data_IF_590253884404
#
_entry.id   IF_590253884404
#
_cell.length_a   1.000
_cell.length_b   1.000
_cell.length_c   1.000
_cell.angle_alpha   90.00
_cell.angle_beta   90.00
_cell.angle_gamma   90.00
#
_symmetry.space_group_name_H-M   'P 1'
#
loop_
_entity.id
_entity.type
_entity.pdbx_description
1 polymer ?
#
# COMPACT_ATOMS: atom_id res chain seq x y z
N UNK A 1 6.55 22.65 -0.87
CA UNK A 1 6.52 22.00 -2.40
C UNK A 1 5.43 20.21 -2.30
N UNK A 2 5.53 19.48 -1.84
CA UNK A 2 4.68 18.33 -1.68
C UNK A 2 3.08 18.89 -1.37
N UNK A 3 2.70 19.29 -0.33
CA UNK A 3 1.39 19.92 -0.49
C UNK A 3 0.76 20.87 -1.17
N UNK A 4 0.96 21.65 -1.96
CA UNK A 4 0.73 22.15 -3.24
C UNK A 4 0.69 21.79 -4.41
N UNK A 5 1.47 20.01 -4.77
CA UNK A 5 1.55 19.79 -5.86
C UNK A 5 0.95 17.85 -5.59
N UNK A 6 0.81 17.50 -4.91
CA UNK A 6 0.51 16.04 -4.34
C UNK A 6 1.37 14.97 -4.16
N UNK A 7 2.02 15.25 -5.19
CA UNK A 7 3.56 14.54 -5.42
C UNK A 7 4.55 15.39 -5.46
N UNK A 8 6.03 14.80 -5.32
CA UNK A 8 7.37 15.74 -6.04
C UNK A 8 8.05 14.47 -6.61
N UNK A 9 8.78 14.73 -7.87
CA UNK A 9 9.39 13.49 -7.98
C UNK A 9 10.86 14.31 -7.93
N UNK A 10 12.16 13.70 -7.47
CA UNK A 10 13.21 13.78 -6.99
C UNK A 10 14.07 13.25 -8.33
N UNK A 11 14.79 14.00 -9.63
CA UNK A 11 15.47 13.28 -10.08
C UNK A 11 17.19 14.06 -10.23
N UNK A 12 17.94 13.24 -10.91
CA UNK A 12 19.31 13.91 -11.27
C UNK A 12 20.52 13.83 -9.78
N UNK A 13 19.96 12.77 -8.65
CA UNK A 13 20.81 12.45 -8.15
C UNK A 13 21.24 11.20 -8.36
N UNK A 14 22.81 11.21 -7.82
CA UNK A 14 23.47 9.54 -7.68
C UNK A 14 22.97 9.09 -6.61
N UNK A 15 21.52 8.06 -6.96
CA UNK A 15 21.23 7.16 -5.74
C UNK A 15 21.62 5.95 -6.45
N UNK A 16 22.46 4.93 -5.86
CA UNK A 16 22.78 3.55 -6.58
C UNK A 16 21.88 2.38 -5.62
N UNK A 17 21.81 2.74 -4.51
CA UNK A 17 21.09 1.62 -3.84
C UNK A 17 20.51 1.61 -2.62
N UNK A 18 19.49 0.64 -1.90
CA UNK A 18 18.69 1.15 -0.46
C UNK A 18 19.27 1.97 0.38
N UNK A 19 20.60 1.68 0.71
CA UNK A 19 21.58 2.56 1.79
C UNK A 19 21.33 4.22 1.31
N UNK A 20 21.53 4.25 0.16
CA UNK A 20 21.33 5.62 -0.77
C UNK A 20 20.40 6.24 -0.58
N UNK A 21 19.09 5.76 -0.38
CA UNK A 21 17.85 5.74 -0.29
C UNK A 21 17.33 6.25 1.15
N UNK A 22 17.67 5.10 1.52
CA UNK A 22 17.60 5.64 3.23
C UNK A 22 18.24 6.91 3.95
N UNK A 23 19.69 7.09 3.14
CA UNK A 23 19.56 8.39 3.85
C UNK A 23 18.93 9.78 3.26
N UNK A 24 18.21 9.42 2.25
CA UNK A 24 17.24 10.55 1.80
C UNK A 24 16.02 10.35 3.25
N UNK A 25 15.56 8.71 3.48
CA UNK A 25 14.32 8.70 4.29
C UNK A 25 14.14 9.40 5.41
N UNK A 26 15.94 9.31 5.72
CA UNK A 26 16.22 10.02 7.22
C UNK A 26 16.20 11.30 7.69
N UNK A 27 16.55 11.62 6.44
CA UNK A 27 16.43 13.81 5.59
C UNK A 27 15.41 14.41 5.96
N UNK A 28 14.19 13.95 6.36
CA UNK A 28 12.68 13.90 6.22
C UNK A 28 12.24 14.05 7.49
N UNK A 29 12.85 13.47 8.64
CA UNK A 29 12.52 13.15 10.08
C UNK A 29 11.02 12.80 9.98
N UNK A 30 10.73 11.92 8.96
CA UNK A 30 9.20 11.03 9.37
C UNK A 30 9.01 10.16 10.16
N UNK A 31 8.04 10.11 10.80
CA UNK A 31 7.85 8.52 11.30
C UNK A 31 7.52 6.98 10.29
N UNK A 32 8.42 5.94 10.79
CA UNK A 32 8.24 4.71 10.26
C UNK A 32 6.77 4.53 10.29
N UNK A 33 5.88 3.67 9.64
CA UNK A 33 5.04 2.61 9.69
C UNK A 33 5.17 1.41 9.45
N UNK A 34 4.66 0.52 10.31
CA UNK A 34 4.36 -0.63 9.96
C UNK A 34 3.61 -1.36 9.28
N UNK A 35 3.74 -2.08 8.06
CA UNK A 35 3.77 -2.25 6.91
C UNK A 35 1.90 -3.20 6.84
N UNK A 36 1.13 -3.10 6.73
CA UNK A 36 -0.35 -4.39 6.90
C UNK A 36 -1.03 -4.59 5.88
N UNK A 37 -0.66 -4.78 4.44
CA UNK A 37 -1.34 -5.22 3.59
C UNK A 37 -1.22 -6.43 2.51
N UNK A 38 -1.81 -6.53 1.53
CA UNK A 38 -1.87 -7.99 0.94
C UNK A 38 -0.54 -8.61 0.54
N UNK A 39 0.22 -7.80 0.05
CA UNK A 39 1.52 -7.56 -0.35
C UNK A 39 2.79 -8.29 0.12
N UNK A 40 3.56 -9.23 -0.74
CA UNK A 40 4.58 -9.81 -0.08
C UNK A 40 5.69 -8.68 -0.41
N UNK A 41 6.51 -8.51 0.96
CA UNK A 41 7.96 -7.36 0.67
C UNK A 41 8.82 -8.50 1.46
N UNK A 42 9.91 -8.20 0.76
CA UNK A 42 11.12 -8.06 1.73
C UNK A 42 11.52 -6.97 2.07
N UNK A 43 12.30 -7.12 3.52
CA UNK A 43 13.22 -6.22 4.14
C UNK A 43 14.69 -5.87 3.33
N UNK A 44 15.14 -4.90 2.87
CA UNK A 44 15.78 -4.73 2.46
C UNK A 44 17.27 -4.00 3.13
N UNK A 45 16.79 -2.62 3.41
CA UNK A 45 18.00 -1.92 4.59
C UNK A 45 17.16 -0.84 5.49
N UNK A 46 17.48 -0.76 6.56
CA UNK A 46 16.87 -0.13 7.66
C UNK A 46 15.18 0.27 7.28
N UNK A 47 14.73 1.30 6.85
CA UNK A 47 13.67 1.72 6.31
C UNK A 47 12.99 1.37 5.10
N UNK A 48 14.01 0.79 4.17
CA UNK A 48 13.48 0.57 2.99
C UNK A 48 13.24 -0.86 2.95
N UNK A 49 12.04 -1.35 2.44
CA UNK A 49 11.73 -2.38 1.86
C UNK A 49 11.25 -2.54 -0.18
N UNK A 50 10.95 -3.86 -0.60
CA UNK A 50 10.66 -3.81 -1.67
C UNK A 50 8.84 -3.75 -1.68
N UNK A 51 8.34 -3.31 -2.61
CA UNK A 51 7.36 -2.62 -2.78
C UNK A 51 6.24 -3.82 -3.27
N UNK A 52 6.23 -3.98 -4.05
CA UNK A 52 5.02 -5.57 -4.67
C UNK A 52 6.28 -6.59 -5.23
N UNK A 53 5.92 -7.86 -4.68
CA UNK A 53 6.68 -8.92 -5.18
C UNK A 53 5.96 -10.07 -5.60
N UNK A 54 4.63 -9.49 -6.17
CA UNK A 54 3.68 -10.46 -7.16
C UNK A 54 4.03 -10.22 -8.39
N UNK A 55 3.28 -10.83 -9.23
CA UNK A 55 3.53 -11.24 -10.95
C UNK A 55 3.61 -10.03 -11.73
N UNK A 56 4.64 -9.95 -12.49
CA UNK A 56 5.00 -8.57 -13.19
C UNK A 56 3.95 -8.23 -14.13
N UNK A 57 3.43 -9.13 -14.55
CA UNK A 57 2.08 -9.33 -15.79
C UNK A 57 0.82 -8.91 -15.24
N UNK A 58 0.96 -8.59 -14.39
CA UNK A 58 -0.29 -8.27 -13.39
C UNK A 58 -0.38 -6.58 -13.34
N UNK A 59 -1.69 -6.29 -13.09
CA UNK A 59 -2.13 -4.50 -13.12
C UNK A 59 -2.18 -4.02 -11.65
N UNK A 60 -1.91 -3.27 -11.33
CA UNK A 60 -2.08 -3.03 -9.83
C UNK A 60 -2.78 -1.21 -10.16
N UNK A 61 -3.88 -1.51 -10.04
CA UNK A 61 -5.12 -0.88 -9.48
C UNK A 61 -4.74 0.35 -8.38
N UNK A 62 -5.33 1.95 -8.90
CA UNK A 62 -5.24 2.93 -7.97
C UNK A 62 -5.63 2.61 -6.94
N UNK A 63 -4.96 2.66 -5.74
CA UNK A 63 -5.40 2.80 -4.80
C UNK A 63 -4.71 3.97 -3.58
N UNK A 64 -5.19 3.84 -2.03
CA UNK A 64 -4.22 4.89 -1.56
C UNK A 64 -3.81 3.33 -0.33
N UNK A 65 -2.44 3.88 0.08
CA UNK A 65 -1.67 2.60 0.16
C UNK A 65 -2.32 2.48 1.87
N UNK A 66 -2.77 1.33 1.92
CA UNK A 66 -3.04 0.77 3.40
C UNK A 66 -4.24 1.26 3.96
N UNK A 67 -4.98 1.65 2.83
CA UNK A 67 -6.63 2.59 3.08
C UNK A 67 -7.36 2.07 3.96
N UNK A 68 -7.49 0.61 4.19
CA UNK A 68 -8.37 -0.51 4.93
C UNK A 68 -8.05 -0.44 6.04
N UNK A 69 -6.79 0.16 6.58
CA UNK A 69 -5.83 -0.05 8.60
C UNK A 69 -6.55 1.69 8.82
N UNK A 70 -6.46 1.42 10.10
CA UNK A 70 -6.81 2.59 10.83
C UNK A 70 -5.95 3.61 10.71
N UNK A 71 -4.34 2.97 10.79
CA UNK A 71 -3.34 3.92 10.68
C UNK A 71 -2.43 3.26 9.66
N UNK A 72 -2.86 4.35 8.64
CA UNK A 72 -2.75 4.51 7.15
C UNK A 72 -1.19 5.73 7.01
N UNK A 73 -0.09 5.09 5.90
CA UNK A 73 0.47 6.16 5.50
C UNK A 73 0.03 7.50 4.98
N UNK A 74 0.30 8.83 6.19
CA UNK A 74 -0.10 9.86 5.27
C UNK A 74 0.88 10.18 4.05
N UNK A 75 2.05 9.63 3.42
CA UNK A 75 2.93 10.10 2.89
C UNK A 75 3.88 8.59 2.61
N UNK A 76 4.08 8.50 1.45
CA UNK A 76 4.52 7.44 0.48
C UNK A 76 6.26 8.01 -0.12
N UNK A 77 7.13 7.36 0.41
CA UNK A 77 8.39 7.32 -0.76
C UNK A 77 8.50 6.38 -1.48
N UNK A 78 9.20 6.30 -2.78
CA UNK A 78 9.38 5.65 -3.84
C UNK A 78 10.50 5.48 -4.41
N UNK A 79 11.42 4.82 -4.39
CA UNK A 79 13.08 4.74 -4.92
C UNK A 79 13.08 3.38 -6.24
N UNK A 80 13.49 3.31 -7.43
CA UNK A 80 13.71 3.06 -8.74
C UNK A 80 15.01 2.86 -8.66
N UNK A 81 15.52 1.58 -8.15
CA UNK A 81 17.32 0.82 -7.99
C UNK A 81 17.24 0.74 -9.09
N UNK A 82 16.87 0.01 -10.07
CA UNK A 82 16.68 -1.00 -11.36
C UNK A 82 15.68 -0.61 -12.09
N UNK A 83 15.85 0.32 -13.46
CA UNK A 83 15.29 0.63 -14.51
C UNK A 83 14.80 -0.53 -15.51
N UNK A 84 13.55 -0.76 -15.59
CA UNK A 84 13.29 -1.50 -16.60
C UNK A 84 13.43 -1.08 -17.69
N UNK A 85 13.79 -1.76 -19.04
CA UNK A 85 13.21 -0.84 -20.12
C UNK A 85 12.06 -0.60 -21.22
N UNK A 86 10.85 -1.02 -20.37
CA UNK A 86 9.57 -1.10 -20.75
C UNK A 86 8.90 -1.50 -19.71
N UNK A 87 7.33 -0.64 -19.36
CA UNK A 87 6.82 -0.76 -18.36
C UNK A 87 7.32 -0.10 -16.99
N UNK A 88 6.72 -0.76 -16.04
CA UNK A 88 6.69 -0.88 -14.22
C UNK A 88 6.79 0.69 -13.78
N UNK A 89 5.72 1.57 -14.66
CA UNK A 89 5.62 2.78 -14.44
C UNK A 89 4.77 2.66 -13.28
N UNK A 90 5.01 4.02 -12.05
CA UNK A 90 4.19 4.24 -11.19
C UNK A 90 3.11 5.37 -11.44
N UNK A 91 2.16 4.78 -11.59
CA UNK A 91 1.31 5.88 -12.17
C UNK A 91 0.71 6.45 -10.99
N UNK A 92 0.37 7.79 -10.78
CA UNK A 92 0.09 8.34 -9.72
C UNK A 92 -1.32 9.31 -10.12
N UNK A 93 -2.26 9.19 -9.50
CA UNK A 93 -3.73 10.68 -9.81
C UNK A 93 -4.00 11.32 -8.38
N UNK A 94 -3.91 12.51 -8.23
CA UNK A 94 -4.42 13.24 -6.90
C UNK A 94 -6.13 12.64 -6.63
N UNK A 95 -6.03 11.95 -5.62
CA UNK A 95 -7.38 11.12 -5.59
C UNK A 95 -8.32 12.42 -5.40
N UNK A 96 -8.60 13.78 -4.73
CA UNK A 96 -9.33 14.30 -4.57
C UNK A 96 -9.94 15.06 -6.13
N UNK A 97 -9.24 14.77 -7.05
CA UNK A 97 -9.34 15.11 -8.64
C UNK A 97 -10.37 14.26 -9.02
N UNK A 98 -10.65 13.07 -8.69
CA UNK A 98 -11.39 11.54 -9.32
C UNK A 98 -12.67 12.13 -8.01
N UNK A 99 -12.61 12.77 -6.68
CA UNK A 99 -13.62 12.76 -6.04
C UNK A 99 -14.38 14.34 -6.71
N UNK A 100 -13.61 15.79 -7.08
CA UNK A 100 -14.60 16.30 -7.92
C UNK A 100 -14.87 15.94 -9.28
N UNK A 101 -14.57 14.86 -10.18
CA UNK A 101 -15.57 14.09 -11.21
C UNK A 101 -16.18 13.76 -11.05
N UNK A 102 -16.06 12.56 -9.63
CA UNK A 102 -17.31 11.39 -9.33
C UNK A 102 -18.16 12.67 -8.57
N UNK A 103 -18.20 13.71 -8.54
CA UNK A 103 -19.60 14.63 -7.86
C UNK A 103 -20.25 14.78 -8.94
N UNK A 104 -19.38 15.46 -10.25
CA UNK A 104 -20.28 16.05 -11.17
C UNK A 104 -20.48 14.41 -12.17
N UNK A 105 -19.99 13.88 -12.44
CA UNK A 105 -20.55 13.16 -13.11
C UNK A 105 -21.58 11.49 -12.70
N UNK A 106 -21.25 11.44 -11.45
CA UNK A 106 -22.03 10.70 -10.97
C UNK A 106 -22.53 10.77 -9.26
N UNK A 107 -23.29 11.73 -9.21
CA UNK A 107 -23.62 12.64 -7.99
C UNK A 107 -24.13 11.42 -7.01
N UNK A 108 -25.84 11.32 -7.19
CA UNK A 108 -26.38 10.01 -7.14
C UNK A 108 -25.91 8.91 -6.34
N UNK A 109 -24.53 8.68 -7.16
CA UNK A 109 -23.46 7.00 -6.62
C UNK A 109 -22.80 7.60 -5.50
N UNK A 110 -22.10 8.99 -5.15
CA UNK A 110 -21.42 9.18 -4.24
C UNK A 110 -22.23 9.48 -2.78
N UNK A 111 -23.25 10.09 -3.42
CA UNK A 111 -24.22 10.12 -2.10
C UNK A 111 -24.93 9.02 -2.18
N UNK A 112 -25.47 8.21 -2.29
CA UNK A 112 -25.27 6.30 -1.57
C UNK A 112 -24.58 5.72 -0.92
N UNK A 113 -22.80 6.07 -1.75
CA UNK A 113 -21.75 6.07 -0.65
C UNK A 113 -21.49 6.38 -0.03
N UNK A 114 -21.38 7.67 0.22
CA UNK A 114 -21.18 8.53 1.68
C UNK A 114 -22.19 8.16 2.79
N UNK A 115 -24.23 7.64 2.31
CA UNK A 115 -24.70 7.26 3.05
C UNK A 115 -24.84 5.78 3.89
N UNK A 116 -24.16 4.69 2.68
CA UNK A 116 -24.67 3.51 3.04
C UNK A 116 -22.69 2.87 3.45
N UNK A 117 -21.81 3.65 3.47
CA UNK A 117 -20.58 3.06 3.15
C UNK A 117 -19.61 2.00 2.40
N UNK A 118 -18.84 1.54 2.12
CA UNK A 118 -18.63 0.40 1.43
C UNK A 118 -17.82 -0.71 2.66
N UNK A 119 -18.24 -1.86 2.08
CA UNK A 119 -17.96 -3.29 2.62
C UNK A 119 -17.04 -4.18 1.52
N UNK A 120 -15.76 -4.64 2.38
CA UNK A 120 -14.61 -5.55 1.79
C UNK A 120 -15.02 -6.69 2.36
N UNK A 121 -14.72 -7.73 1.85
CA UNK A 121 -14.22 -9.09 2.22
C UNK A 121 -13.02 -9.35 1.27
N UNK A 122 -12.18 -10.30 1.75
CA UNK A 122 -10.68 -10.56 1.52
C UNK A 122 -10.62 -11.92 1.98
N UNK A 123 -10.26 -12.84 1.07
CA UNK A 123 -9.49 -14.06 1.64
C UNK A 123 -8.53 -14.13 1.84
N UNK A 124 -7.39 -14.26 2.98
CA UNK A 124 -6.08 -14.80 2.90
C UNK A 124 -5.96 -16.31 3.01
N UNK A 125 -4.73 -16.31 2.14
CA UNK A 125 -3.76 -17.71 1.99
C UNK A 125 -3.68 -17.94 3.31
N UNK A 126 -3.17 -19.10 3.68
CA UNK A 126 -2.52 -19.36 4.64
C UNK A 126 -0.92 -19.12 5.42
N UNK A 127 -0.38 -19.16 3.62
CA UNK A 127 1.00 -18.64 3.58
C UNK A 127 1.52 -17.78 2.39
N UNK A 128 2.88 -17.12 2.44
CA UNK A 128 2.89 -16.23 1.24
C UNK A 128 2.89 -17.13 0.29
N UNK A 129 2.68 -16.50 -0.84
CA UNK A 129 2.63 -17.20 -2.56
C UNK A 129 2.79 -15.65 -3.59
N UNK A 130 4.06 -15.93 -3.99
CA UNK A 130 4.35 -15.11 -5.05
C UNK A 130 3.95 -14.89 -6.38
N UNK A 131 2.81 -15.67 -6.46
CA UNK A 131 2.35 -16.51 -8.18
C UNK A 131 1.15 -15.32 -7.62
N UNK A 132 0.19 -14.51 -6.58
CA UNK A 132 -0.58 -13.28 -6.49
C UNK A 132 -0.34 -12.71 -5.67
N UNK A 133 -0.92 -11.39 -6.53
CA UNK A 133 -0.45 -10.00 -6.16
C UNK A 133 -0.95 -9.97 -4.53
N UNK A 134 -2.25 -10.89 -4.04
CA UNK A 134 -2.90 -10.40 -2.86
C UNK A 134 -2.07 -11.94 -2.42
N UNK A 135 -0.76 -12.57 -2.44
CA UNK A 135 -0.20 -13.94 -2.16
C UNK A 135 0.41 -13.99 -0.78
N UNK A 136 0.30 -12.52 0.20
CA UNK A 136 0.57 -12.65 1.44
C UNK A 136 -0.53 -13.47 2.46
N UNK A 137 -0.02 -14.45 3.25
CA UNK A 137 -0.94 -15.57 3.66
C UNK A 137 -1.19 -14.38 5.18
N UNK A 138 -2.05 -15.06 6.02
CA UNK A 138 -2.57 -14.45 7.09
C UNK A 138 -1.67 -14.52 8.41
N UNK A 139 -0.73 -15.61 7.91
CA UNK A 139 -0.14 -15.47 9.64
C UNK A 139 1.39 -14.55 9.47
N UNK A 140 1.60 -14.66 8.38
CA UNK A 140 2.26 -13.14 7.97
C UNK A 140 1.74 -11.83 8.10
N UNK A 141 0.75 -11.43 7.69
CA UNK A 141 -0.29 -10.54 7.70
C UNK A 141 -0.13 -9.94 9.34
N UNK A 142 -1.04 -10.99 10.13
CA UNK A 142 -0.90 -10.99 11.11
C UNK A 142 -0.19 -11.53 12.21
N UNK A 143 1.76 -11.83 12.13
CA UNK A 143 2.77 -12.18 12.58
C UNK A 143 1.79 -13.39 13.29
N UNK A 144 1.27 -14.13 13.03
CA UNK A 144 0.88 -15.17 14.19
C UNK A 144 0.32 -16.56 13.76
N UNK A 145 0.33 -17.49 14.44
CA UNK A 145 -0.01 -19.17 13.37
C UNK A 145 -1.08 -19.64 14.13
N UNK A 146 -1.54 -18.93 15.56
CA UNK A 146 -2.62 -18.91 16.18
C UNK A 146 -4.41 -18.27 15.71
N UNK A 147 -5.44 -18.70 15.28
CA UNK A 147 -6.36 -18.60 15.63
C UNK A 147 -6.95 -17.49 16.25
N UNK A 148 -7.06 -17.88 17.29
CA UNK A 148 -7.37 -16.86 18.60
C UNK A 148 -6.97 -15.67 18.46
N UNK A 149 -5.47 -15.65 18.53
CA UNK A 149 -4.84 -14.55 18.23
C UNK A 149 -4.95 -13.50 17.13
N UNK A 150 -5.18 -14.60 16.03
CA UNK A 150 -5.91 -13.63 14.68
C UNK A 150 -7.24 -12.59 14.71
N UNK A 151 -7.73 -13.90 15.57
CA UNK A 151 -9.00 -12.89 15.78
C UNK A 151 -9.15 -11.46 16.75
N UNK A 152 -8.47 -11.91 17.34
CA UNK A 152 -7.76 -10.57 18.62
C UNK A 152 -7.02 -9.07 17.81
N UNK A 153 -5.97 -9.78 16.79
CA UNK A 153 -5.06 -8.86 16.08
C UNK A 153 -6.26 -8.03 15.11
N UNK A 154 -6.93 -8.88 14.51
CA UNK A 154 -7.91 -8.53 13.61
C UNK A 154 -9.03 -7.05 13.91
N UNK A 155 -9.57 -7.72 15.16
CA UNK A 155 -10.36 -6.90 15.72
C UNK A 155 -10.02 -5.53 15.86
N UNK A 156 -8.69 -6.08 16.43
CA UNK A 156 -7.98 -4.19 17.39
C UNK A 156 -8.01 -3.39 15.59
N UNK A 157 -7.74 -4.10 14.85
CA UNK A 157 -7.76 -3.18 13.27
C UNK A 157 -8.77 -3.24 12.94
N UNK A 158 -10.24 -3.41 12.91
CA UNK A 158 -11.18 -3.16 13.02
C UNK A 158 -11.85 -3.90 12.08
N UNK A 159 -11.41 -5.31 11.65
CA UNK A 159 -11.67 -6.12 10.75
C UNK A 159 -12.07 -7.30 11.52
N UNK A 160 -13.46 -7.99 10.83
CA UNK A 160 -13.90 -9.13 11.64
C UNK A 160 -13.12 -10.20 10.67
N UNK A 161 -12.85 -11.76 11.09
CA UNK A 161 -12.62 -12.27 10.36
C UNK A 161 -13.27 -13.58 10.65
N UNK A 162 -13.72 -14.51 9.80
CA UNK A 162 -14.70 -16.04 9.52
C UNK A 162 -14.07 -16.94 8.80
N UNK A 163 -13.85 -17.94 9.80
CA UNK A 163 -13.58 -19.27 9.19
C UNK A 163 -14.76 -19.80 7.97
N UNK A 164 -13.74 -19.37 6.67
CA UNK A 164 -14.91 -20.42 5.59
C UNK A 164 -13.96 -21.02 5.01
#
# INVERSE_FOLDING_TARGET
MIIKNSAVLLRGFDLQKAEDFNDILETFDWDDIRYVGPAPRTHVYKRAWTANEGPLEEFIYYHHEMILIKQCPLKLELFCEVLLPEGGETPFVPSFKVTERMLEEYPEAVEEMEKKGLKYTFTALNKNDTSSMRGRGWEDAFRTSDREELETRAKALGTNCSNT
#
